data_IF_889734843951
#
_entry.id   IF_889734843951
#
_cell.length_a   1.000
_cell.length_b   1.000
_cell.length_c   1.000
_cell.angle_alpha   90.00
_cell.angle_beta   90.00
_cell.angle_gamma   90.00
#
_symmetry.space_group_name_H-M   'P 1'
#
loop_
_entity.id
_entity.type
_entity.pdbx_description
1 polymer ?
#
# COMPACT_ATOMS: atom_id res chain seq x y z
N UNK A 1 2.68 -24.50 16.84
CA UNK A 1 3.12 -23.15 15.95
C UNK A 1 2.34 -22.20 16.83
N UNK A 2 2.83 -20.73 16.84
CA UNK A 2 2.36 -19.73 17.56
C UNK A 2 1.20 -19.52 16.08
N UNK A 3 -0.45 -19.18 16.52
CA UNK A 3 -0.91 -18.58 15.63
C UNK A 3 -0.35 -16.95 15.17
N UNK A 4 0.48 -16.91 15.99
CA UNK A 4 0.77 -14.93 15.23
C UNK A 4 1.52 -15.48 14.02
N UNK A 5 2.33 -16.58 13.83
CA UNK A 5 3.30 -16.77 12.42
C UNK A 5 2.15 -16.52 11.38
N UNK A 6 0.60 -16.34 11.37
CA UNK A 6 0.04 -15.80 10.24
C UNK A 6 -0.18 -14.77 9.67
N UNK A 7 0.55 -13.59 10.89
CA UNK A 7 0.44 -12.26 10.02
C UNK A 7 1.41 -11.64 11.15
N UNK A 8 2.54 -12.35 11.66
CA UNK A 8 4.12 -11.77 12.01
C UNK A 8 4.85 -12.66 11.15
N UNK A 9 4.38 -13.73 10.56
CA UNK A 9 5.68 -14.40 9.84
C UNK A 9 7.00 -15.14 10.72
N UNK A 10 7.35 -15.90 10.43
CA UNK A 10 8.77 -16.73 10.91
C UNK A 10 9.78 -15.98 11.70
N UNK A 11 10.00 -16.12 12.51
CA UNK A 11 11.83 -15.67 12.99
C UNK A 11 12.47 -14.93 11.93
N UNK A 12 12.76 -13.61 12.07
CA UNK A 12 13.77 -13.34 11.17
C UNK A 12 13.16 -13.04 9.93
N UNK A 13 11.63 -13.68 9.58
CA UNK A 13 11.06 -13.15 8.55
C UNK A 13 9.24 -12.61 8.33
N UNK A 14 9.62 -11.29 9.12
CA UNK A 14 8.26 -10.77 8.86
C UNK A 14 7.28 -10.74 7.81
N UNK A 15 5.83 -11.02 7.73
CA UNK A 15 5.22 -10.76 6.51
C UNK A 15 4.91 -9.59 6.16
N UNK A 16 5.06 -8.21 7.00
CA UNK A 16 4.14 -6.94 6.67
C UNK A 16 5.33 -6.30 5.74
N UNK A 17 6.95 -6.53 5.51
CA UNK A 17 7.27 -5.69 5.01
C UNK A 17 7.28 -5.89 3.77
N UNK A 18 7.52 -7.65 2.85
CA UNK A 18 7.06 -7.74 2.00
C UNK A 18 5.35 -7.51 1.11
N UNK A 19 4.85 -7.31 2.02
CA UNK A 19 3.57 -7.21 1.68
C UNK A 19 3.59 -5.39 1.24
N UNK A 20 4.58 -4.37 2.12
CA UNK A 20 4.65 -3.08 1.94
C UNK A 20 5.49 -3.23 0.43
N UNK A 21 6.44 -3.72 0.30
CA UNK A 21 7.30 -3.86 -1.24
C UNK A 21 6.37 -3.63 -2.30
N UNK A 22 4.99 -4.62 -2.31
CA UNK A 22 4.47 -5.25 -3.46
C UNK A 22 3.52 -4.24 -3.63
N UNK A 23 2.80 -3.80 -2.33
CA UNK A 23 2.10 -2.62 -2.17
C UNK A 23 2.59 -1.38 -3.12
N UNK A 24 3.48 -0.52 -2.25
CA UNK A 24 4.55 0.28 -2.92
C UNK A 24 5.07 0.23 -4.64
N UNK A 25 5.26 -1.13 -5.00
CA UNK A 25 6.25 -0.97 -6.40
C UNK A 25 4.63 -1.04 -7.55
N UNK A 26 3.46 -1.27 -6.51
CA UNK A 26 2.39 -1.30 -7.63
C UNK A 26 2.19 0.07 -7.92
N UNK A 27 2.15 1.22 -7.00
CA UNK A 27 1.29 2.31 -6.75
C UNK A 27 2.52 3.15 -7.14
N UNK A 28 3.53 2.30 -7.30
CA UNK A 28 4.63 3.43 -8.22
C UNK A 28 4.64 2.84 -9.52
N UNK A 29 4.32 2.00 -10.26
CA UNK A 29 3.74 1.45 -11.69
C UNK A 29 2.69 2.43 -11.44
N UNK A 30 1.65 1.99 -11.40
CA UNK A 30 0.16 2.85 -11.02
C UNK A 30 0.64 4.39 -11.55
N UNK A 31 1.59 5.16 -11.14
CA UNK A 31 1.41 6.74 -10.91
C UNK A 31 2.39 6.55 -12.30
N UNK A 32 3.79 6.13 -12.89
CA UNK A 32 4.25 6.03 -13.89
C UNK A 32 3.61 5.72 -15.11
N UNK A 33 3.16 4.86 -15.00
CA UNK A 33 2.05 4.73 -15.86
C UNK A 33 1.26 5.45 -16.55
N UNK A 34 0.09 6.36 -15.24
CA UNK A 34 -0.77 7.26 -15.41
C UNK A 34 0.00 8.22 -16.06
N UNK A 35 1.40 8.79 -15.48
CA UNK A 35 1.99 9.80 -16.65
C UNK A 35 2.63 9.45 -17.71
N UNK A 36 2.84 8.47 -17.89
CA UNK A 36 2.91 7.77 -19.41
C UNK A 36 1.79 8.20 -20.34
N UNK A 37 0.58 7.85 -20.22
CA UNK A 37 -0.71 7.99 -20.15
C UNK A 37 -1.31 9.41 -20.58
N UNK A 38 -0.76 10.39 -19.63
CA UNK A 38 -1.41 11.96 -19.67
C UNK A 38 -0.24 12.32 -20.64
N UNK A 39 1.12 12.18 -20.77
CA UNK A 39 1.88 12.60 -21.87
C UNK A 39 2.20 11.92 -23.43
N UNK A 40 0.78 11.09 -23.61
CA UNK A 40 0.84 10.74 -25.11
C UNK A 40 1.50 9.80 -25.10
N UNK A 41 2.35 9.02 -24.54
CA UNK A 41 3.66 8.11 -24.99
C UNK A 41 2.85 6.75 -25.35
N UNK A 42 1.46 6.24 -24.94
CA UNK A 42 1.03 4.97 -24.67
C UNK A 42 -0.52 5.14 -25.71
N UNK A 43 -1.28 4.12 -26.18
CA UNK A 43 -2.26 3.88 -27.08
C UNK A 43 -3.13 3.75 -26.08
N UNK A 44 -4.53 4.03 -26.26
CA UNK A 44 -5.61 4.15 -25.07
C UNK A 44 -5.62 2.28 -24.50
N UNK A 45 -5.25 1.51 -25.34
CA UNK A 45 -4.98 0.00 -24.25
C UNK A 45 -3.95 0.36 -23.05
N UNK A 46 -3.21 1.08 -23.50
CA UNK A 46 -2.35 1.46 -22.47
C UNK A 46 -2.94 2.43 -21.07
N UNK A 47 -3.43 2.75 -21.64
CA UNK A 47 -4.22 3.74 -20.73
C UNK A 47 -4.97 3.44 -19.77
N UNK A 48 -5.64 1.88 -19.91
CA UNK A 48 -6.52 1.32 -18.80
C UNK A 48 -5.17 0.51 -17.99
N UNK A 49 -3.99 0.09 -18.31
CA UNK A 49 -2.95 -0.25 -17.56
C UNK A 49 -2.61 0.40 -15.93
N UNK A 50 -2.59 1.61 -15.87
CA UNK A 50 -2.43 2.05 -14.71
C UNK A 50 -3.83 2.01 -13.83
N UNK A 51 -5.19 2.05 -14.23
CA UNK A 51 -6.52 2.14 -13.37
C UNK A 51 -6.64 0.49 -12.70
N UNK A 52 -6.13 -0.53 -13.58
CA UNK A 52 -5.96 -1.92 -13.22
C UNK A 52 -4.58 -1.73 -12.14
N UNK A 53 -3.76 -1.58 -12.61
CA UNK A 53 -2.56 -1.48 -11.28
C UNK A 53 -2.68 -1.19 -10.07
N UNK A 54 -3.16 0.71 -10.25
CA UNK A 54 -3.98 1.17 -8.97
C UNK A 54 -4.90 0.53 -8.39
N UNK A 55 -6.04 -0.15 -8.39
CA UNK A 55 -7.20 -1.19 -8.00
C UNK A 55 -6.44 -2.23 -7.01
N UNK A 56 -5.01 -3.21 -8.16
CA UNK A 56 -5.03 -4.15 -7.62
C UNK A 56 -3.55 -3.61 -6.61
N UNK A 57 -3.29 -1.93 -6.43
CA UNK A 57 -2.43 -1.65 -5.41
C UNK A 57 -3.49 -1.32 -4.17
N UNK A 58 -4.41 -0.91 -4.58
CA UNK A 58 -5.50 -0.73 -3.63
C UNK A 58 -5.96 -1.83 -2.90
N UNK A 59 -6.18 -3.43 -3.36
CA UNK A 59 -6.25 -4.45 -2.68
C UNK A 59 -5.37 -5.21 -1.66
N UNK A 60 -3.41 -4.70 -2.54
CA UNK A 60 -2.59 -5.28 -1.59
C UNK A 60 -2.67 -4.28 -0.08
N UNK A 61 -2.93 -2.90 -0.42
CA UNK A 61 -2.78 -2.37 0.66
C UNK A 61 -3.31 -2.72 1.62
N UNK A 62 -4.51 -3.19 1.66
CA UNK A 62 -5.98 -4.02 3.14
C UNK A 62 -5.00 -5.04 3.36
N UNK A 63 -4.12 -5.69 3.02
CA UNK A 63 -3.52 -6.86 3.61
C UNK A 63 -2.11 -6.43 4.29
N UNK A 64 -1.75 -5.57 3.82
CA UNK A 64 -0.49 -4.38 4.15
C UNK A 64 -0.18 -3.52 5.48
N UNK A 65 -1.82 -2.66 5.16
CA UNK A 65 -2.74 -2.38 6.54
C UNK A 65 -2.74 -3.21 7.58
N UNK A 66 -3.69 -4.34 7.43
CA UNK A 66 -4.08 -5.14 8.23
C UNK A 66 -3.09 -5.61 9.45
N UNK A 67 -1.73 -5.98 8.59
CA UNK A 67 -0.45 -6.62 8.93
C UNK A 67 0.16 -5.56 10.01
N UNK A 68 0.30 -4.52 9.37
CA UNK A 68 0.90 -3.16 10.15
C UNK A 68 0.11 -2.39 11.18
N UNK A 69 -1.27 -3.01 11.01
CA UNK A 69 -2.14 -2.44 12.06
C UNK A 69 -2.25 -3.39 13.40
N UNK A 70 -1.99 -4.96 13.18
CA UNK A 70 -1.95 -6.00 14.21
C UNK A 70 -0.55 -5.60 14.73
N UNK A 71 0.63 -5.22 14.22
CA UNK A 71 1.94 -5.06 15.19
C UNK A 71 2.02 -3.36 15.89
N UNK A 72 1.03 -2.03 15.35
CA UNK A 72 0.85 -1.53 15.76
C UNK A 72 0.60 -1.61 17.20
N UNK A 73 -1.21 -2.60 17.45
CA UNK A 73 -1.46 -3.37 18.38
C UNK A 73 -0.85 -3.13 19.37
N UNK A 74 0.43 -4.22 19.67
CA UNK A 74 1.18 -4.23 20.45
C UNK A 74 2.24 -3.46 21.07
N UNK A 75 2.23 -2.23 20.26
CA UNK A 75 3.06 -1.25 20.47
C UNK A 75 2.74 -0.47 22.24
N UNK A 76 3.64 -0.61 22.88
CA UNK A 76 3.64 0.39 24.19
C UNK A 76 2.82 2.01 24.10
N UNK A 77 2.08 2.22 24.54
CA UNK A 77 1.97 3.77 24.48
C UNK A 77 2.55 4.69 24.45
N UNK A 78 2.49 5.51 23.19
CA UNK A 78 3.23 6.89 23.73
C UNK A 78 4.93 7.13 23.70
N UNK A 79 5.29 5.46 23.56
CA UNK A 79 6.85 5.21 22.98
C UNK A 79 7.10 5.85 21.88
N UNK A 80 8.44 6.19 21.89
CA UNK A 80 8.93 6.63 20.35
C UNK A 80 8.79 5.70 19.35
N UNK A 81 8.91 4.51 19.33
CA UNK A 81 8.08 3.35 18.17
C UNK A 81 6.94 3.56 17.80
N UNK A 82 5.80 3.88 19.30
CA UNK A 82 4.38 4.00 18.88
C UNK A 82 4.31 5.49 17.70
N UNK A 83 5.25 6.12 18.34
CA UNK A 83 5.13 7.65 17.65
C UNK A 83 5.14 7.96 16.51
N UNK A 84 6.31 7.10 16.05
CA UNK A 84 7.12 6.43 15.14
C UNK A 84 6.01 6.01 13.70
N UNK A 85 5.33 4.77 13.99
CA UNK A 85 4.43 3.69 13.67
C UNK A 85 3.14 4.36 13.38
N UNK A 86 2.70 5.56 14.24
CA UNK A 86 1.39 5.83 14.55
C UNK A 86 1.73 7.70 13.29
N UNK A 87 2.94 8.09 12.92
CA UNK A 87 3.13 9.00 11.61
C UNK A 87 2.69 8.82 10.58
N UNK A 88 3.78 7.42 10.74
CA UNK A 88 3.85 6.50 9.40
C UNK A 88 2.36 6.23 8.89
N UNK A 89 1.34 5.38 9.94
CA UNK A 89 0.31 4.95 9.56
C UNK A 89 -0.62 6.16 9.49
N UNK A 90 -0.60 7.61 9.97
CA UNK A 90 -1.36 8.06 8.95
C UNK A 90 -0.86 8.74 7.69
N UNK A 91 0.63 8.74 7.45
CA UNK A 91 1.13 8.99 6.25
C UNK A 91 0.71 8.50 5.18
N UNK A 92 0.30 6.58 5.38
CA UNK A 92 0.25 5.49 4.80
C UNK A 92 -1.50 6.09 4.25
N UNK A 93 -1.97 5.98 4.90
CA UNK A 93 -3.78 6.24 5.51
C UNK A 93 -3.96 7.39 3.99
N UNK A 94 -3.22 8.69 4.63
CA UNK A 94 -3.20 9.67 3.90
C UNK A 94 -3.45 9.08 2.22
N UNK A 95 -2.10 8.72 1.79
CA UNK A 95 -1.73 8.52 0.73
C UNK A 95 -2.60 7.46 0.05
N UNK A 96 -3.38 6.70 0.68
CA UNK A 96 -3.96 5.40 -0.01
C UNK A 96 -5.40 5.91 0.02
N UNK A 97 -6.18 7.03 1.05
CA UNK A 97 -7.40 7.93 0.44
C UNK A 97 -6.57 8.58 -1.29
N UNK A 98 -5.77 8.81 -1.77
CA UNK A 98 -5.24 9.94 -2.71
C UNK A 98 -5.66 9.11 -3.93
N UNK A 99 -4.61 7.82 -3.55
CA UNK A 99 -4.72 6.67 -4.54
C UNK A 99 -6.00 6.28 -4.46
N UNK A 100 -6.74 6.21 -3.39
CA UNK A 100 -8.59 6.16 -3.89
C UNK A 100 -9.66 6.82 -4.44
N UNK A 101 -9.02 8.07 -4.26
CA UNK A 101 -9.51 9.23 -5.23
C UNK A 101 -9.43 9.24 -6.39
N UNK A 102 -8.26 8.60 -6.69
CA UNK A 102 -7.38 8.70 -8.01
C UNK A 102 -8.31 7.34 -8.67
N UNK A 103 -8.53 6.59 -7.85
CA UNK A 103 -9.09 5.16 -8.85
C UNK A 103 -10.70 5.36 -8.98
N UNK A 104 -11.26 6.26 -8.24
CA UNK A 104 -12.81 6.84 -8.42
C UNK A 104 -12.95 7.57 -9.45
N UNK A 105 -12.02 8.88 -9.20
CA UNK A 105 -12.44 10.06 -10.18
C UNK A 105 -11.69 10.66 -11.79
N UNK A 106 -10.47 9.42 -11.59
CA UNK A 106 -9.16 9.31 -12.47
C UNK A 106 -9.67 8.69 -13.69
N UNK A 107 -10.32 7.46 -13.85
CA UNK A 107 -11.08 6.94 -14.88
C UNK A 107 -12.20 7.38 -15.56
N UNK A 108 -12.50 8.31 -15.84
CA UNK A 108 -13.77 8.73 -16.74
C UNK A 108 -13.19 9.25 -18.10
#
# INVERSE_FOLDING_TARGET
MKLSYLWRGLPGHPIHPPLTDATIGIYTFATIAAFIDVVGITSAAGAYGWWIALVVGLITTVFTALTGFADWLTLTWGSPIWKTATTHMLAMVSATVFFGLAAIFGHA
#
